data_IF_463495174899
#
_entry.id   IF_463495174899
#
_cell.length_a   1.000
_cell.length_b   1.000
_cell.length_c   1.000
_cell.angle_alpha   90.00
_cell.angle_beta   90.00
_cell.angle_gamma   90.00
#
_symmetry.space_group_name_H-M   'P 1'
#
loop_
_entity.id
_entity.type
_entity.pdbx_description
1 polymer ?
#
# COMPACT_ATOMS: atom_id res chain seq x y z
N UNK A 1 -0.70 51.21 51.85
CA UNK A 1 -1.33 52.92 50.86
C UNK A 1 0.13 53.81 50.50
N UNK A 2 -0.12 54.65 48.78
CA UNK A 2 -1.02 53.91 48.22
C UNK A 2 -0.50 52.80 47.33
N UNK A 3 -0.47 52.64 46.42
CA UNK A 3 -1.24 52.78 45.14
C UNK A 3 -1.21 52.21 44.09
N UNK A 4 -1.85 52.75 42.41
CA UNK A 4 -1.95 51.77 41.37
C UNK A 4 -2.09 52.20 40.24
N UNK A 5 -1.56 52.02 39.15
CA UNK A 5 -1.35 51.58 37.93
C UNK A 5 -0.89 50.96 36.93
N UNK A 6 -1.30 49.99 36.05
CA UNK A 6 -2.83 49.84 35.25
C UNK A 6 -2.59 50.26 33.74
N UNK A 7 -3.34 48.91 32.94
CA UNK A 7 -2.88 49.04 31.37
C UNK A 7 -1.32 49.32 30.65
N UNK A 8 -1.31 48.67 29.79
CA UNK A 8 -2.20 47.71 28.68
C UNK A 8 -1.74 46.40 28.74
N UNK A 9 -2.49 45.00 27.94
CA UNK A 9 -3.55 45.00 27.22
C UNK A 9 -2.63 44.93 26.06
N UNK A 10 -3.18 42.99 25.26
CA UNK A 10 -3.06 42.36 24.55
C UNK A 10 -1.87 41.97 23.40
N UNK A 11 -2.22 40.66 23.03
CA UNK A 11 -2.19 39.97 22.01
C UNK A 11 -0.67 39.45 21.79
N UNK A 12 0.18 38.49 22.56
CA UNK A 12 0.69 37.75 21.94
C UNK A 12 -0.45 36.44 22.00
N UNK A 13 -0.96 36.46 20.71
CA UNK A 13 -2.00 35.27 20.23
C UNK A 13 -0.87 33.75 20.39
N UNK A 14 -1.26 32.86 21.75
CA UNK A 14 -1.07 31.88 22.04
C UNK A 14 -1.79 31.14 21.07
N UNK A 15 -1.34 30.60 19.91
CA UNK A 15 -1.31 29.86 18.65
C UNK A 15 -1.58 28.60 19.72
N UNK A 16 -2.96 28.31 20.04
CA UNK A 16 -3.03 26.82 20.77
C UNK A 16 -2.51 26.01 19.63
N UNK A 17 -1.68 24.58 20.95
CA UNK A 17 -0.69 23.62 20.05
C UNK A 17 -2.05 22.74 20.03
N UNK A 18 -3.05 22.85 19.55
CA UNK A 18 -4.09 22.55 18.25
C UNK A 18 -3.26 22.30 17.14
N UNK A 19 -2.34 20.89 17.05
CA UNK A 19 -2.26 20.48 16.45
C UNK A 19 -3.98 20.03 15.69
N UNK A 20 -4.19 21.00 14.57
CA UNK A 20 -4.94 20.71 13.64
C UNK A 20 -4.47 19.93 12.75
N UNK A 21 -4.35 19.07 13.07
CA UNK A 21 -4.73 17.23 11.62
C UNK A 21 -5.56 17.82 10.75
N UNK A 22 -5.29 18.45 10.08
CA UNK A 22 -6.49 18.56 9.10
C UNK A 22 -6.79 17.25 8.67
N UNK A 23 -8.28 17.56 8.92
CA UNK A 23 -9.90 16.70 8.78
C UNK A 23 -9.72 15.98 6.87
N UNK A 24 -8.95 14.92 6.57
CA UNK A 24 -8.99 14.00 5.23
C UNK A 24 -7.94 13.99 4.98
N UNK A 25 -6.64 14.77 5.48
CA UNK A 25 -4.96 14.27 5.20
C UNK A 25 -4.99 12.50 5.57
N UNK A 26 -4.75 11.83 4.20
CA UNK A 26 -4.49 10.91 4.27
C UNK A 26 -3.10 10.33 4.51
N UNK A 27 -3.18 9.28 5.37
CA UNK A 27 -2.42 8.78 6.37
C UNK A 27 -1.81 7.32 5.98
N UNK A 28 -0.70 6.47 5.65
CA UNK A 28 -0.43 5.38 5.83
C UNK A 28 -0.22 4.39 6.40
N UNK A 29 -0.56 4.01 7.63
CA UNK A 29 -0.22 3.23 8.73
C UNK A 29 0.51 1.73 8.18
N UNK A 30 1.92 1.09 8.77
CA UNK A 30 2.58 0.11 8.68
C UNK A 30 2.58 -0.48 9.86
N UNK A 31 2.03 -1.55 9.73
CA UNK A 31 2.41 -2.27 11.54
C UNK A 31 3.32 -3.40 11.02
N UNK A 32 4.14 -3.43 11.70
CA UNK A 32 5.14 -5.23 11.68
C UNK A 32 4.02 -6.13 12.30
N UNK A 33 4.16 -6.92 11.76
CA UNK A 33 3.45 -8.32 12.39
C UNK A 33 4.86 -9.17 13.19
N UNK A 34 5.00 -9.25 14.79
CA UNK A 34 6.84 -9.89 15.26
C UNK A 34 6.64 -11.20 15.13
N UNK A 35 5.73 -12.27 14.67
CA UNK A 35 5.78 -13.43 14.17
C UNK A 35 5.95 -13.95 12.94
N UNK A 36 6.17 -13.10 11.86
CA UNK A 36 6.31 -13.38 10.27
C UNK A 36 7.13 -12.77 9.12
N UNK A 37 7.69 -11.61 10.35
CA UNK A 37 8.24 -10.42 9.67
C UNK A 37 7.68 -9.76 8.12
N UNK A 38 6.36 -9.71 8.45
CA UNK A 38 5.25 -9.17 7.46
C UNK A 38 4.88 -7.82 7.73
N UNK A 39 5.11 -6.95 6.73
CA UNK A 39 4.38 -5.77 7.17
C UNK A 39 2.82 -5.97 6.81
N UNK A 40 2.08 -5.30 7.40
CA UNK A 40 0.68 -4.58 6.91
C UNK A 40 0.52 -3.13 6.40
N UNK A 41 0.25 -2.96 5.07
CA UNK A 41 0.08 -1.29 4.83
C UNK A 41 -1.09 -1.42 4.87
N UNK A 42 -2.10 -0.42 5.69
CA UNK A 42 -3.05 -0.01 5.56
C UNK A 42 -3.40 1.72 5.15
N UNK A 43 -3.88 1.78 3.92
CA UNK A 43 -4.24 3.35 3.57
C UNK A 43 -5.60 3.49 4.74
N UNK A 44 -5.80 4.97 5.26
CA UNK A 44 -6.44 5.68 6.13
C UNK A 44 -6.79 7.18 5.47
N UNK A 45 -8.33 7.64 5.72
CA UNK A 45 -8.51 9.23 4.92
C UNK A 45 -8.41 8.83 3.38
N UNK A 46 -8.60 8.26 2.62
CA UNK A 46 -8.08 7.39 1.24
C UNK A 46 -9.04 8.72 0.70
N UNK A 47 -8.57 9.78 -0.65
CA UNK A 47 -9.18 10.94 -1.13
C UNK A 47 -10.33 9.81 -2.23
N UNK A 48 -11.52 10.31 -2.41
CA UNK A 48 -12.59 9.56 -2.57
C UNK A 48 -12.23 8.94 -4.48
N UNK A 49 -11.21 9.67 -5.19
CA UNK A 49 -10.85 9.31 -6.44
C UNK A 49 -8.62 8.51 -6.56
N UNK A 50 -8.64 8.34 -7.38
CA UNK A 50 -6.88 8.07 -8.03
C UNK A 50 -7.03 6.50 -7.24
N UNK A 51 -5.93 6.42 -7.38
CA UNK A 51 -5.37 5.13 -6.66
C UNK A 51 -3.98 5.03 -5.79
N UNK A 52 -3.44 5.03 -5.01
CA UNK A 52 -2.20 5.04 -4.11
C UNK A 52 -1.42 3.99 -4.41
N UNK A 53 -0.26 3.86 -4.86
CA UNK A 53 0.72 2.96 -5.27
C UNK A 53 1.33 3.13 -4.25
N UNK A 54 1.89 1.80 -3.42
CA UNK A 54 3.24 1.93 -2.42
C UNK A 54 4.89 1.25 -3.40
N UNK A 55 5.52 2.16 -3.36
CA UNK A 55 6.57 1.97 -4.14
C UNK A 55 8.49 1.44 -2.84
N UNK A 56 8.62 0.25 -3.22
CA UNK A 56 9.72 -0.15 -2.80
C UNK A 56 11.38 0.38 -3.51
N UNK A 57 12.13 -0.04 -2.63
CA UNK A 57 13.89 0.56 -3.23
C UNK A 57 14.03 -0.16 -1.91
N UNK A 58 14.87 -1.22 -2.13
CA UNK A 58 15.93 -2.22 -2.04
C UNK A 58 17.56 -1.35 -2.08
N UNK A 59 18.05 -0.05 -2.47
CA UNK A 59 19.23 0.82 -2.40
C UNK A 59 19.21 1.62 -1.63
N UNK A 60 20.34 1.72 -0.66
CA UNK A 60 20.83 3.08 -0.09
C UNK A 60 20.64 4.49 -1.12
N UNK A 61 21.23 4.06 -2.35
CA UNK A 61 20.89 5.51 -2.88
C UNK A 61 19.73 5.73 -3.54
N UNK A 62 18.78 6.35 -2.79
CA UNK A 62 17.46 6.98 -3.55
C UNK A 62 17.76 7.78 -4.72
N UNK A 63 17.49 6.63 -5.76
CA UNK A 63 17.09 7.63 -6.87
C UNK A 63 16.01 7.18 -7.83
N UNK A 64 15.31 8.22 -8.79
CA UNK A 64 14.25 7.76 -9.28
C UNK A 64 13.72 6.23 -9.51
N UNK A 65 14.69 5.56 -10.83
CA UNK A 65 14.80 4.61 -11.21
C UNK A 65 14.78 3.32 -10.35
N UNK A 66 15.19 3.39 -9.45
CA UNK A 66 15.47 2.36 -8.48
C UNK A 66 13.68 1.86 -7.47
N UNK A 67 13.11 2.82 -7.71
CA UNK A 67 12.03 2.49 -7.33
C UNK A 67 10.73 1.23 -7.93
N UNK A 68 10.47 0.41 -7.26
CA UNK A 68 9.45 -0.59 -7.42
C UNK A 68 7.85 -0.55 -6.89
N UNK A 69 7.20 -0.66 -8.04
CA UNK A 69 5.67 -0.43 -7.69
C UNK A 69 5.34 -2.35 -6.93
N UNK A 70 5.28 -1.99 -5.90
CA UNK A 70 4.89 -3.27 -4.52
C UNK A 70 3.28 -3.55 -4.33
N UNK A 71 2.62 -2.56 -4.13
CA UNK A 71 0.99 -2.71 -4.38
C UNK A 71 0.50 -1.45 -4.64
N UNK A 72 -0.90 -1.47 -5.22
CA UNK A 72 -1.84 -0.51 -5.09
C UNK A 72 -3.16 -0.89 -4.52
N UNK A 73 -3.25 0.62 -3.78
CA UNK A 73 -4.48 0.61 -3.06
C UNK A 73 -5.69 1.14 -3.69
N UNK A 74 -6.73 0.74 -4.52
CA UNK A 74 -7.83 1.32 -4.76
C UNK A 74 -8.48 1.85 -3.77
N UNK A 75 -8.74 3.43 -4.04
CA UNK A 75 -9.51 3.86 -2.84
C UNK A 75 -10.57 3.11 -2.65
N UNK A 76 -11.63 2.65 -2.72
CA UNK A 76 -13.05 1.86 -2.73
C UNK A 76 -12.93 0.59 -2.57
N UNK A 77 -11.64 -0.10 -2.89
CA UNK A 77 -11.24 -1.49 -1.76
C UNK A 77 -10.31 -2.09 -1.43
N UNK A 78 -10.36 -2.76 -0.19
CA UNK A 78 -8.82 -3.00 0.08
C UNK A 78 -8.40 -1.96 0.75
N UNK A 79 -8.49 -1.02 1.62
CA UNK A 79 -7.93 -0.04 2.52
C UNK A 79 -6.76 -0.50 3.28
N UNK A 80 -6.46 -1.90 3.15
CA UNK A 80 -5.69 -2.87 4.07
C UNK A 80 -4.86 -3.76 3.22
N UNK A 81 -3.83 -4.20 3.06
CA UNK A 81 -3.00 -5.52 2.14
C UNK A 81 -1.91 -5.84 3.23
N UNK A 82 -1.60 -7.00 3.22
CA UNK A 82 -0.72 -7.49 4.01
C UNK A 82 0.29 -8.05 2.88
N UNK A 83 1.73 -7.80 3.34
CA UNK A 83 3.00 -7.52 2.44
C UNK A 83 3.80 -8.19 3.27
N UNK A 84 4.57 -9.41 1.82
CA UNK A 84 5.41 -10.13 2.32
C UNK A 84 6.62 -9.14 2.14
N UNK A 85 7.30 -8.60 2.50
CA UNK A 85 8.14 -7.91 2.25
C UNK A 85 9.30 -8.34 2.64
N UNK A 86 10.20 -9.10 1.70
CA UNK A 86 11.53 -9.83 2.19
C UNK A 86 12.67 -8.74 2.22
N UNK A 87 13.46 -7.64 2.56
CA UNK A 87 14.59 -7.24 2.21
C UNK A 87 15.34 -8.04 1.43
N UNK A 88 16.07 -7.57 0.25
CA UNK A 88 16.14 -8.38 -0.84
C UNK A 88 17.72 -8.76 -0.58
N UNK A 89 18.77 -8.06 -0.19
CA UNK A 89 20.28 -7.68 -0.03
C UNK A 89 20.92 -7.13 0.65
N UNK A 90 19.99 -5.71 1.78
CA UNK A 90 21.13 -5.36 3.15
C UNK A 90 20.84 -4.65 4.05
N UNK A 91 19.45 -5.82 4.54
CA UNK A 91 18.85 -5.37 5.93
C UNK A 91 17.94 -4.07 5.74
N UNK A 92 17.78 -3.14 4.74
CA UNK A 92 17.32 -1.82 4.95
C UNK A 92 16.02 -1.81 3.37
N UNK A 93 14.92 -1.56 3.65
CA UNK A 93 14.03 -1.41 2.88
C UNK A 93 13.20 -0.20 2.43
N UNK A 94 13.02 0.69 1.78
CA UNK A 94 12.35 2.04 1.71
C UNK A 94 11.51 2.04 1.09
N UNK A 95 9.90 2.44 1.53
CA UNK A 95 9.32 2.66 1.24
C UNK A 95 8.94 4.22 0.64
N UNK A 96 8.16 4.52 -0.63
CA UNK A 96 7.38 5.78 -0.73
C UNK A 96 6.01 5.58 -1.17
N UNK A 97 4.97 6.83 -1.21
CA UNK A 97 3.92 5.96 -1.70
C UNK A 97 3.34 7.64 -2.41
N UNK A 98 2.86 7.62 -4.02
CA UNK A 98 2.65 8.29 -5.13
C UNK A 98 0.96 8.27 -4.66
N UNK A 99 0.22 9.15 -4.70
CA UNK A 99 -1.23 9.03 -5.55
C UNK A 99 -1.31 8.98 -7.18
N UNK A 100 -1.84 8.39 -7.62
CA UNK A 100 -2.27 8.50 -9.23
C UNK A 100 -3.70 8.94 -9.63
N UNK A 101 -4.09 9.69 -10.60
CA UNK A 101 -5.21 10.37 -10.54
C UNK A 101 -5.93 8.90 -11.64
N UNK A 102 -5.47 7.64 -11.41
CA UNK A 102 -5.70 6.51 -12.25
C UNK A 102 -7.31 5.99 -11.27
N UNK A 103 -8.68 6.44 -12.00
CA UNK A 103 -10.10 6.04 -11.83
C UNK A 103 -9.89 3.82 -12.35
N UNK A 104 -9.44 2.88 -11.58
CA UNK A 104 -9.85 1.78 -11.97
C UNK A 104 -11.31 1.34 -12.24
N UNK A 105 -11.73 0.79 -12.82
CA UNK A 105 -12.89 0.14 -12.90
C UNK A 105 -12.87 -0.77 -11.97
N UNK A 106 -14.62 -1.07 -11.53
CA UNK A 106 -15.10 -1.53 -10.24
C UNK A 106 -15.02 -2.86 -10.94
N UNK A 107 -14.60 -3.89 -11.10
CA UNK A 107 -14.74 -4.78 -12.47
C UNK A 107 -13.63 -5.31 -12.02
N UNK A 108 -12.31 -4.56 -11.71
CA UNK A 108 -10.94 -5.53 -11.68
C UNK A 108 -10.87 -5.56 -10.39
N UNK A 109 -10.25 -6.86 -10.14
CA UNK A 109 -9.35 -7.63 -8.60
C UNK A 109 -7.97 -6.89 -8.99
N UNK A 110 -7.36 -6.78 -7.35
CA UNK A 110 -5.88 -7.27 -7.27
C UNK A 110 -5.79 -8.55 -6.98
N UNK A 111 -4.45 -9.20 -7.70
CA UNK A 111 -3.99 -10.15 -7.72
C UNK A 111 -2.59 -9.72 -7.26
N UNK A 112 -1.99 -9.83 -5.94
CA UNK A 112 -1.05 -9.73 -5.24
C UNK A 112 0.26 -10.38 -6.00
N UNK A 113 1.10 -10.26 -5.71
CA UNK A 113 2.84 -11.26 -6.32
C UNK A 113 2.67 -12.24 -4.38
N UNK A 114 3.20 -13.13 -5.78
CA UNK A 114 3.15 -14.33 -4.67
C UNK A 114 3.46 -15.55 -5.60
N UNK A 115 4.12 -16.35 -4.70
CA UNK A 115 4.46 -17.95 -5.08
C UNK A 115 3.26 -18.69 -4.76
N UNK A 116 3.11 -19.42 -6.02
CA UNK A 116 1.80 -20.90 -6.27
C UNK A 116 2.58 -22.17 -6.90
N UNK A 117 1.51 -23.11 -7.27
CA UNK A 117 2.07 -24.57 -7.64
C UNK A 117 0.95 -24.22 -9.23
N UNK A 118 1.40 -24.19 -10.24
CA UNK A 118 0.47 -24.21 -11.52
C UNK A 118 0.60 -25.49 -11.84
N UNK A 119 -0.41 -25.95 -12.27
CA UNK A 119 -0.60 -27.62 -13.27
C UNK A 119 -1.70 -28.36 -12.26
N UNK A 120 -1.91 -28.90 -12.83
CA UNK A 120 -2.91 -30.18 -12.20
C UNK A 120 -2.20 -31.63 -11.85
N UNK A 121 -2.65 -32.01 -10.35
CA UNK A 121 -2.32 -33.34 -10.47
C UNK A 121 -2.47 -34.50 -10.94
N UNK A 122 -1.32 -35.26 -10.86
CA UNK A 122 -1.59 -36.56 -11.84
C UNK A 122 -2.65 -37.09 -11.89
N UNK A 123 -3.66 -37.48 -10.72
CA UNK A 123 -4.37 -38.24 -10.15
C UNK A 123 -5.72 -37.28 -10.61
N UNK A 124 -5.91 -36.28 -10.79
CA UNK A 124 -6.89 -35.61 -10.70
C UNK A 124 -7.92 -35.71 -12.17
N UNK A 125 -9.55 -35.64 -12.06
CA UNK A 125 -9.86 -36.59 -13.38
C UNK A 125 -10.53 -35.19 -14.09
N UNK A 126 -9.96 -35.79 -15.22
CA UNK A 126 -10.46 -35.20 -16.52
C UNK A 126 -9.17 -34.18 -17.10
N UNK A 127 -7.95 -34.54 -16.11
CA UNK A 127 -6.56 -33.80 -16.55
C UNK A 127 -6.25 -33.98 -18.23
N UNK A 128 -5.83 -33.09 -18.75
CA UNK A 128 -5.26 -33.21 -20.14
C UNK A 128 -3.63 -33.49 -19.71
N UNK A 129 -2.59 -33.82 -21.02
CA UNK A 129 -2.08 -34.17 -20.79
C UNK A 129 -0.93 -33.21 -20.39
N UNK A 130 -0.95 -32.32 -21.16
CA UNK A 130 -0.27 -30.65 -21.39
C UNK A 130 -0.21 -30.04 -19.75
N UNK A 131 -1.62 -30.31 -19.12
CA UNK A 131 -1.62 -29.16 -17.51
C UNK A 131 -0.01 -29.88 -16.76
N UNK A 132 0.48 -29.96 -17.37
CA UNK A 132 1.66 -30.60 -15.76
C UNK A 132 3.21 -31.17 -16.80
N UNK A 133 4.46 -31.13 -15.35
CA UNK A 133 3.67 -31.27 -14.34
C UNK A 133 3.31 -30.28 -13.33
N UNK A 134 2.88 -30.75 -12.46
CA UNK A 134 2.32 -29.15 -11.32
C UNK A 134 3.91 -28.89 -10.95
N UNK A 135 4.26 -27.50 -11.18
CA UNK A 135 5.70 -26.77 -10.69
C UNK A 135 5.06 -25.53 -10.04
N UNK A 136 6.24 -25.33 -9.49
CA UNK A 136 6.28 -24.20 -8.62
C UNK A 136 6.84 -22.50 -9.56
N UNK A 137 5.86 -21.86 -9.73
CA UNK A 137 5.82 -20.64 -10.10
C UNK A 137 5.38 -19.25 -9.73
N UNK A 138 5.99 -18.07 -9.85
CA UNK A 138 5.94 -16.86 -8.97
C UNK A 138 5.02 -15.40 -10.12
N UNK A 139 4.37 -14.40 -9.42
CA UNK A 139 4.17 -13.53 -9.98
C UNK A 139 5.06 -12.54 -9.20
N UNK A 140 5.97 -11.70 -9.58
CA UNK A 140 6.78 -11.20 -9.14
C UNK A 140 6.06 -9.58 -8.43
N UNK A 141 5.52 -9.06 -9.35
CA UNK A 141 4.57 -7.63 -9.16
C UNK A 141 2.91 -8.19 -8.84
N UNK A 142 2.35 -7.21 -8.10
CA UNK A 142 0.99 -7.75 -8.12
C UNK A 142 0.29 -6.33 -9.17
N UNK A 143 -0.84 -7.52 -9.74
CA UNK A 143 -1.10 -6.61 -11.11
C UNK A 143 -3.01 -6.66 -10.69
N UNK A 144 -3.68 -5.96 -11.71
CA UNK A 144 -5.10 -5.92 -11.94
C UNK A 144 -5.38 -7.10 -13.03
N UNK A 145 -6.32 -7.23 -12.56
CA UNK A 145 -7.17 -8.47 -13.63
C UNK A 145 -9.43 -8.34 -13.69
N UNK A 146 -9.48 -8.51 -14.95
CA UNK A 146 -10.73 -8.51 -14.63
C UNK A 146 -11.71 -9.57 -13.76
N UNK A 147 -12.43 -9.40 -13.51
CA UNK A 147 -13.39 -10.65 -12.20
C UNK A 147 -14.18 -11.29 -13.13
N UNK A 148 -14.45 -10.70 -14.65
CA UNK A 148 -15.38 -11.76 -15.48
C UNK A 148 -14.54 -11.67 -16.84
N UNK A 149 -14.91 -12.20 -17.96
CA UNK A 149 -14.12 -12.36 -18.76
C UNK A 149 -15.03 -11.38 -19.60
N UNK A 150 -14.68 -11.34 -21.00
CA UNK A 150 -15.22 -9.92 -21.53
C UNK A 150 -16.48 -9.71 -22.36
N UNK A 151 -17.56 -9.28 -21.93
CA UNK A 151 -18.58 -9.64 -22.77
C UNK A 151 -19.39 -8.58 -24.36
N UNK A 152 -19.42 -9.01 -25.04
CA UNK A 152 -19.78 -8.42 -26.27
C UNK A 152 -21.18 -7.32 -26.30
#
# INVERSE_FOLDING_TARGET
MPYRDIHFISLMISVCAFTLQPFGQTKIRIKATPVSNQLSVTAINTPSKGTIVLWESNETTINENNWKAVHAFPVSKQNSAALLIKPKAKNNAFFKLSWQPINLPNQLAWIPSGNFQMGSPSDEPGRFKDEGPVHPSSVTHGFWMDRYETTQ
#
